data_IF_055975790306
#
_entry.id   IF_055975790306
#
_cell.length_a   1.000
_cell.length_b   1.000
_cell.length_c   1.000
_cell.angle_alpha   90.00
_cell.angle_beta   90.00
_cell.angle_gamma   90.00
#
_symmetry.space_group_name_H-M   'P 1'
#
loop_
_entity.id
_entity.type
_entity.pdbx_description
1 polymer ?
#
# COMPACT_ATOMS: atom_id res chain seq x y z
N UNK A 1 22.92 -15.80 -53.50
CA UNK A 1 21.64 -14.93 -52.70
C UNK A 1 21.63 -15.71 -50.82
N UNK A 2 21.91 -14.16 -50.21
CA UNK A 2 22.04 -14.06 -48.74
C UNK A 2 21.39 -13.88 -48.17
N UNK A 3 20.62 -15.18 -46.98
CA UNK A 3 19.67 -14.73 -46.37
C UNK A 3 19.81 -14.34 -45.41
N UNK A 4 19.15 -12.98 -45.38
CA UNK A 4 19.21 -12.43 -43.78
C UNK A 4 18.66 -13.27 -42.53
N UNK A 5 19.55 -13.21 -42.02
CA UNK A 5 18.89 -14.47 -40.20
C UNK A 5 18.62 -13.05 -39.44
N UNK A 6 16.79 -13.13 -39.70
CA UNK A 6 15.96 -12.17 -38.64
C UNK A 6 16.89 -12.39 -37.11
N UNK A 7 17.09 -11.07 -36.48
CA UNK A 7 17.73 -10.96 -35.40
C UNK A 7 16.84 -11.49 -34.60
N UNK A 8 16.94 -12.06 -33.65
CA UNK A 8 16.12 -12.70 -32.44
C UNK A 8 16.13 -12.09 -31.81
N UNK A 9 15.32 -10.94 -31.35
CA UNK A 9 15.05 -10.01 -30.32
C UNK A 9 14.80 -10.23 -29.09
N UNK A 10 16.92 -9.73 -28.47
CA UNK A 10 16.88 -9.63 -27.04
C UNK A 10 15.59 -9.59 -26.04
N UNK A 11 15.54 -11.04 -25.61
CA UNK A 11 14.31 -10.91 -24.11
C UNK A 11 14.16 -9.39 -23.34
N UNK A 12 12.98 -8.48 -23.63
CA UNK A 12 12.80 -7.61 -22.81
C UNK A 12 13.53 -7.90 -21.31
N UNK A 13 14.43 -6.97 -21.01
CA UNK A 13 14.59 -7.29 -19.52
C UNK A 13 13.51 -7.36 -18.58
N UNK A 14 13.08 -8.39 -18.10
CA UNK A 14 12.27 -8.28 -16.76
C UNK A 14 11.50 -7.79 -16.59
N UNK A 15 10.49 -6.94 -16.33
CA UNK A 15 10.06 -5.55 -15.62
C UNK A 15 9.37 -6.34 -14.07
N UNK A 16 10.77 -4.93 -13.15
CA UNK A 16 10.83 -5.23 -12.16
C UNK A 16 9.55 -5.50 -11.30
N UNK A 17 9.42 -6.34 -10.54
CA UNK A 17 7.89 -6.53 -9.40
C UNK A 17 7.49 -5.72 -8.89
N UNK A 18 8.80 -4.90 -8.12
CA UNK A 18 8.65 -4.16 -7.02
C UNK A 18 9.10 -2.48 -7.93
N UNK A 19 8.39 -1.69 -7.96
CA UNK A 19 9.30 -0.11 -8.47
C UNK A 19 8.91 1.00 -7.81
N UNK A 20 9.43 2.23 -7.99
CA UNK A 20 8.49 3.10 -8.03
C UNK A 20 7.75 3.70 -8.94
N UNK A 21 6.20 4.17 -8.34
CA UNK A 21 5.52 5.26 -9.39
C UNK A 21 5.55 6.60 -8.84
N UNK A 22 5.45 7.26 -9.80
CA UNK A 22 5.16 9.21 -9.07
C UNK A 22 3.80 9.41 -9.50
N UNK A 23 3.16 9.75 -8.43
CA UNK A 23 1.87 10.23 -7.90
C UNK A 23 1.77 11.66 -7.55
N UNK A 24 0.51 11.77 -7.41
CA UNK A 24 0.53 13.27 -6.39
C UNK A 24 -0.93 12.41 -5.64
N UNK A 25 -0.98 13.33 -4.40
CA UNK A 25 -2.26 13.28 -3.58
C UNK A 25 -3.87 14.09 -4.09
N UNK A 26 -4.52 13.04 -4.88
CA UNK A 26 -5.74 13.11 -5.29
C UNK A 26 -7.06 13.58 -4.09
N UNK A 27 -6.85 13.20 -2.99
CA UNK A 27 -8.02 13.34 -2.19
C UNK A 27 -7.33 12.75 -0.69
N UNK A 28 -7.48 13.65 0.19
CA UNK A 28 -7.59 13.16 2.06
C UNK A 28 -8.83 12.91 2.15
N UNK A 29 -9.12 11.93 2.71
CA UNK A 29 -10.76 11.58 3.62
C UNK A 29 -10.24 11.28 5.27
N UNK A 30 -10.79 11.49 6.22
CA UNK A 30 -10.95 11.34 7.45
C UNK A 30 -11.94 10.57 7.55
N UNK A 31 -11.86 9.29 7.78
CA UNK A 31 -12.60 8.39 7.90
C UNK A 31 -13.01 8.01 9.45
N UNK A 32 -12.03 8.12 10.34
CA UNK A 32 -12.26 8.17 11.86
C UNK A 32 -11.48 9.15 12.50
N UNK A 33 -11.70 9.08 14.30
CA UNK A 33 -10.31 9.85 14.64
C UNK A 33 -8.70 10.02 14.39
N UNK A 34 -8.74 8.94 14.21
CA UNK A 34 -7.14 8.25 13.84
C UNK A 34 -6.93 7.74 12.47
N UNK A 35 -8.06 7.19 11.57
CA UNK A 35 -7.99 6.85 10.15
C UNK A 35 -8.14 7.54 8.94
N UNK A 36 -7.17 8.02 8.41
CA UNK A 36 -7.25 9.11 7.44
C UNK A 36 -6.83 8.10 5.65
N UNK A 37 -8.13 8.37 4.86
CA UNK A 37 -7.60 7.76 3.77
C UNK A 37 -7.17 8.54 2.65
N UNK A 38 -5.83 8.24 1.87
CA UNK A 38 -5.46 9.05 1.26
C UNK A 38 -5.18 8.65 -0.14
N UNK A 39 -5.89 9.02 -1.34
CA UNK A 39 -6.20 8.14 -2.37
C UNK A 39 -4.76 9.08 -3.14
N UNK A 40 -3.84 8.24 -3.77
CA UNK A 40 -3.34 8.71 -4.84
C UNK A 40 -3.27 8.75 -5.73
N UNK A 41 -3.02 9.30 -7.22
CA UNK A 41 -3.85 9.53 -8.37
C UNK A 41 -2.10 9.82 -9.29
N UNK A 42 -1.96 8.95 -10.28
CA UNK A 42 -0.84 9.26 -11.34
C UNK A 42 -0.74 8.11 -13.01
N UNK A 43 -0.05 8.89 -13.67
CA UNK A 43 -0.56 8.16 -14.92
C UNK A 43 0.17 6.63 -15.03
N UNK A 44 1.18 6.24 -14.69
CA UNK A 44 1.76 5.30 -14.28
C UNK A 44 1.06 4.25 -13.08
N UNK A 45 0.44 4.66 -12.41
CA UNK A 45 -0.76 3.75 -11.32
C UNK A 45 -1.77 2.84 -12.66
N UNK A 46 -2.00 3.15 -13.32
CA UNK A 46 -2.37 2.55 -14.31
C UNK A 46 -2.10 0.90 -14.79
N UNK A 47 -1.00 0.43 -14.25
CA UNK A 47 0.32 -0.08 -14.05
C UNK A 47 0.32 -1.19 -12.48
N UNK A 48 0.01 -0.29 -11.82
CA UNK A 48 -0.05 -0.59 -10.53
C UNK A 48 -0.64 -2.46 -10.47
N UNK A 49 -0.13 -2.70 -9.44
CA UNK A 49 -0.40 -4.08 -9.13
C UNK A 49 -1.84 -4.27 -7.97
N UNK A 50 -2.81 -5.01 -8.58
CA UNK A 50 -4.28 -4.83 -8.09
C UNK A 50 -4.36 -6.49 -6.90
N UNK A 51 -3.47 -7.09 -6.55
CA UNK A 51 -3.75 -8.17 -5.91
C UNK A 51 -4.21 -8.07 -4.97
N UNK A 52 -4.48 -6.66 -4.20
CA UNK A 52 -5.12 -6.40 -2.62
C UNK A 52 -4.57 -7.48 -1.66
N UNK A 53 -5.32 -7.77 -1.21
CA UNK A 53 -5.32 -8.44 0.55
C UNK A 53 -4.47 -7.51 1.39
N UNK A 54 -3.50 -8.03 2.08
CA UNK A 54 -2.26 -7.30 3.16
C UNK A 54 -1.40 -7.20 1.95
N UNK A 55 -1.07 -6.70 0.98
CA UNK A 55 -0.13 -6.41 -0.04
C UNK A 55 0.45 -4.82 0.56
N UNK A 56 1.75 -4.75 0.76
CA UNK A 56 2.30 -3.62 1.32
C UNK A 56 3.38 -2.70 0.14
N UNK A 57 2.92 -1.38 0.75
CA UNK A 57 3.67 -0.50 -0.35
C UNK A 57 4.59 0.45 0.66
N UNK A 58 5.53 1.04 -0.18
CA UNK A 58 6.49 1.71 0.45
C UNK A 58 5.96 3.56 -0.24
N UNK A 59 5.13 4.03 0.81
CA UNK A 59 4.85 5.47 0.65
C UNK A 59 6.42 6.64 1.03
N UNK A 60 6.84 6.99 -0.12
CA UNK A 60 8.37 7.68 -0.20
C UNK A 60 7.56 9.29 -0.06
N UNK A 61 8.33 10.04 1.28
CA UNK A 61 7.63 11.21 1.57
C UNK A 61 9.02 11.97 0.63
N UNK A 62 8.47 13.34 0.24
CA UNK A 62 9.33 14.40 -0.28
C UNK A 62 10.09 14.96 0.89
N UNK A 63 11.51 15.45 0.28
CA UNK A 63 12.62 16.31 0.95
C UNK A 63 11.89 17.66 0.79
N UNK A 64 12.21 18.28 1.93
CA UNK A 64 12.07 20.10 2.02
C UNK A 64 12.08 20.42 0.45
N UNK A 65 13.51 20.34 0.30
CA UNK A 65 14.40 21.51 -0.82
C UNK A 65 14.45 20.77 -2.13
N UNK A 66 14.74 19.85 -2.01
CA UNK A 66 14.96 18.93 -3.20
C UNK A 66 13.94 17.89 -3.68
N UNK A 67 12.71 18.14 -2.51
CA UNK A 67 11.68 16.68 -3.11
C UNK A 67 12.25 15.43 -3.28
N UNK A 68 12.47 15.17 -4.25
CA UNK A 68 12.21 13.43 -4.98
C UNK A 68 13.65 13.68 -6.05
N UNK A 69 14.34 14.55 -6.20
CA UNK A 69 15.47 14.95 -7.36
C UNK A 69 16.46 13.51 -7.38
N UNK A 70 16.85 13.02 -6.39
CA UNK A 70 17.60 12.20 -6.01
C UNK A 70 17.08 11.08 -5.61
N UNK A 71 15.91 10.62 -5.48
CA UNK A 71 15.15 9.27 -5.67
C UNK A 71 15.43 8.56 -6.62
N UNK A 72 16.00 7.34 -6.34
CA UNK A 72 16.40 6.19 -7.49
C UNK A 72 15.28 5.23 -8.22
N UNK A 73 14.84 5.48 -9.31
CA UNK A 73 14.27 4.80 -10.03
C UNK A 73 14.93 2.97 -10.33
N UNK A 74 13.85 2.56 -10.94
CA UNK A 74 14.43 0.80 -10.93
C UNK A 74 14.20 -0.17 -9.81
N UNK A 75 14.66 -1.94 -10.51
CA UNK A 75 14.57 -2.34 -9.26
C UNK A 75 15.62 -2.86 -8.12
N UNK A 76 16.80 -2.31 -8.37
CA UNK A 76 17.56 -1.93 -7.35
C UNK A 76 17.90 -0.61 -6.54
N UNK A 77 16.10 0.15 -6.51
CA UNK A 77 16.40 1.74 -5.93
C UNK A 77 16.51 1.49 -4.62
N UNK A 78 16.27 0.21 -3.30
CA UNK A 78 16.45 0.94 -2.24
C UNK A 78 18.38 0.36 -2.28
N UNK A 79 19.09 -0.02 -2.44
CA UNK A 79 20.78 -0.26 -2.81
C UNK A 79 21.04 1.53 -3.14
N UNK A 80 20.05 1.13 -4.05
CA UNK A 80 20.97 3.31 -4.98
C UNK A 80 20.64 4.11 -3.48
N UNK A 81 19.64 4.01 -2.99
CA UNK A 81 18.85 5.37 -1.95
C UNK A 81 19.75 4.96 -0.91
N UNK A 82 20.41 3.37 -0.16
CA UNK A 82 21.07 3.53 0.33
C UNK A 82 22.38 3.78 0.41
N UNK A 83 22.64 4.15 -0.74
CA UNK A 83 24.11 4.90 -1.08
C UNK A 83 24.17 6.45 -1.03
N UNK A 84 22.79 7.12 -1.19
CA UNK A 84 22.55 8.44 -0.73
C UNK A 84 23.24 9.01 0.31
N UNK A 85 23.73 10.35 -0.18
CA UNK A 85 24.05 11.32 1.39
C UNK A 85 22.79 10.87 2.59
N UNK A 86 22.56 11.14 3.62
CA UNK A 86 21.61 11.36 4.77
C UNK A 86 20.73 12.47 4.21
N UNK A 87 20.82 13.71 3.93
CA UNK A 87 19.97 14.67 3.37
C UNK A 87 19.56 14.42 1.94
N UNK A 88 19.89 13.49 0.81
CA UNK A 88 19.05 13.26 0.12
C UNK A 88 18.59 11.68 0.02
N UNK A 89 18.67 11.25 1.04
CA UNK A 89 17.07 9.91 1.58
C UNK A 89 15.77 10.20 1.06
N UNK A 90 15.68 10.28 0.88
CA UNK A 90 13.45 10.25 1.24
C UNK A 90 13.38 9.22 2.07
N UNK A 91 12.53 10.07 3.28
CA UNK A 91 12.40 9.30 3.95
C UNK A 91 10.73 8.56 3.31
N UNK A 92 10.65 6.94 4.06
CA UNK A 92 9.76 5.90 3.36
C UNK A 92 8.80 5.27 5.14
N UNK A 93 7.76 4.72 4.89
CA UNK A 93 7.08 4.09 5.87
C UNK A 93 6.18 2.75 4.76
N UNK A 94 6.19 1.81 5.56
CA UNK A 94 5.02 0.52 4.85
C UNK A 94 3.87 0.91 5.17
N UNK A 95 3.31 0.59 3.73
CA UNK A 95 1.58 0.57 4.17
C UNK A 95 1.01 -0.05 3.88
N UNK A 96 -0.33 -0.36 4.05
CA UNK A 96 -1.01 -1.74 3.00
C UNK A 96 -1.85 -0.98 1.84
N UNK A 97 -2.37 -0.95 0.47
CA UNK A 97 -2.83 -0.63 -0.28
C UNK A 97 -3.92 -1.46 0.65
N UNK A 98 -5.21 -0.32 0.12
CA UNK A 98 -6.58 -0.50 0.84
C UNK A 98 -6.98 -0.76 -0.54
N UNK A 99 -7.17 0.40 -1.68
CA UNK A 99 -7.85 -0.27 -2.73
C UNK A 99 -7.41 0.34 -4.05
N UNK A 100 -7.25 -0.48 -4.97
CA UNK A 100 -6.47 -0.06 -6.26
C UNK A 100 -7.77 -0.01 -7.45
N UNK A 101 -7.72 1.52 -8.56
CA UNK A 101 -8.82 1.42 -9.77
C UNK A 101 -7.90 1.57 -10.54
N UNK A 102 -7.13 0.82 -11.40
CA UNK A 102 -6.00 1.04 -12.65
C UNK A 102 -7.20 1.84 -13.68
N UNK A 103 -8.05 1.87 -13.91
CA UNK A 103 -8.91 2.74 -14.75
C UNK A 103 -8.59 4.33 -14.28
N UNK A 104 -9.34 4.35 -13.09
CA UNK A 104 -9.30 5.86 -12.53
C UNK A 104 -7.46 6.45 -12.27
N UNK A 105 -6.65 5.26 -12.31
CA UNK A 105 -5.45 5.59 -12.29
C UNK A 105 -5.02 6.09 -10.60
N UNK A 106 -6.10 5.20 -9.80
CA UNK A 106 -5.96 5.56 -8.23
C UNK A 106 -5.60 4.69 -7.39
N UNK A 107 -5.15 5.05 -6.25
CA UNK A 107 -4.63 4.29 -5.27
C UNK A 107 -5.08 4.55 -3.65
N UNK A 108 -5.54 3.97 -2.70
CA UNK A 108 -5.87 4.10 -1.65
C UNK A 108 -5.09 3.55 -0.63
N UNK A 109 -4.51 4.47 0.56
CA UNK A 109 -3.81 3.87 1.57
C UNK A 109 -4.82 4.76 2.57
N UNK A 110 -4.41 3.78 3.99
CA UNK A 110 -5.56 4.25 5.00
C UNK A 110 -4.15 4.67 5.96
N UNK A 111 -4.19 5.47 6.34
CA UNK A 111 -2.46 6.08 6.93
C UNK A 111 -3.44 6.63 8.70
N UNK A 112 -2.80 5.68 9.65
CA UNK A 112 -3.09 5.71 11.26
C UNK A 112 -2.56 6.86 11.56
N UNK A 113 -3.47 7.82 12.78
CA UNK A 113 -2.60 8.94 13.56
C UNK A 113 -1.81 8.16 14.41
N UNK A 114 -0.94 8.05 14.60
CA UNK A 114 -0.76 8.06 16.10
C UNK A 114 0.25 9.46 16.94
N UNK A 115 -0.22 10.46 16.22
CA UNK A 115 -0.08 11.86 16.46
C UNK A 115 0.95 12.08 15.66
N UNK A 116 1.85 12.97 15.72
CA UNK A 116 3.25 14.14 15.19
C UNK A 116 4.47 13.54 15.20
N UNK A 117 4.70 11.83 15.89
CA UNK A 117 6.16 11.82 16.30
C UNK A 117 6.40 10.26 15.18
N UNK A 118 6.04 10.54 13.93
CA UNK A 118 6.33 9.19 12.69
C UNK A 118 6.17 10.25 11.60
N UNK A 119 7.19 10.36 10.51
CA UNK A 119 6.60 11.71 9.53
C UNK A 119 5.72 11.17 9.04
N UNK A 120 5.40 9.31 8.74
CA UNK A 120 4.17 9.18 7.92
C UNK A 120 3.17 9.70 8.19
N UNK A 121 2.81 9.77 9.66
CA UNK A 121 1.47 10.53 9.99
C UNK A 121 1.80 11.79 10.66
N UNK A 122 2.72 12.04 10.65
CA UNK A 122 2.96 13.57 10.76
C UNK A 122 2.29 14.19 9.10
N UNK A 123 3.16 13.63 8.22
CA UNK A 123 2.81 13.71 6.43
C UNK A 123 1.50 13.37 6.15
N UNK A 124 0.69 12.33 6.75
CA UNK A 124 -0.70 12.78 6.78
C UNK A 124 -1.73 13.61 7.25
N UNK A 125 -1.36 14.01 8.08
CA UNK A 125 -2.06 14.84 9.00
C UNK A 125 -1.84 16.40 8.22
N UNK A 126 -1.23 16.69 7.12
CA UNK A 126 -0.55 17.98 6.55
C UNK A 126 -1.08 17.84 5.47
N UNK A 127 -1.13 16.44 4.54
CA UNK A 127 -1.19 16.22 3.02
C UNK A 127 -2.73 16.88 2.47
N UNK A 128 -2.04 17.30 1.48
CA UNK A 128 -3.42 17.85 0.59
C UNK A 128 -3.56 17.69 -0.92
N UNK A 129 -4.68 17.91 -1.84
CA UNK A 129 -4.22 17.78 -2.84
C UNK A 129 -3.28 18.20 -3.81
N UNK A 130 -2.62 17.96 -4.64
CA UNK A 130 -1.49 17.92 -5.50
C UNK A 130 -0.48 18.39 -4.61
N UNK A 131 -0.16 17.29 -3.51
CA UNK A 131 1.13 17.16 -2.67
C UNK A 131 1.92 16.03 -3.34
N UNK A 132 3.21 16.04 -3.83
CA UNK A 132 3.67 14.90 -4.50
C UNK A 132 4.29 13.64 -3.95
N UNK A 133 4.41 12.72 -4.37
CA UNK A 133 4.64 11.10 -3.90
C UNK A 133 5.22 10.48 -4.59
N UNK A 134 6.19 9.37 -4.01
CA UNK A 134 6.26 7.74 -5.01
C UNK A 134 6.08 6.93 -3.86
N UNK A 135 5.13 6.16 -4.54
CA UNK A 135 4.78 5.22 -4.30
C UNK A 135 5.86 4.19 -4.94
N UNK A 136 6.28 3.00 -3.82
CA UNK A 136 7.41 1.77 -4.27
C UNK A 136 6.19 0.16 -4.05
N UNK A 137 5.93 0.27 -5.21
CA UNK A 137 4.53 -0.81 -4.96
C UNK A 137 4.65 -2.03 -5.91
N UNK A 138 3.86 -2.86 -6.17
CA UNK A 138 3.97 -4.37 -7.03
C UNK A 138 3.65 -3.85 -8.70
N UNK A 139 4.53 -3.97 -10.00
CA UNK A 139 4.23 -3.93 -10.79
C UNK A 139 2.76 -5.19 -11.63
N UNK A 140 1.85 -4.47 -11.98
CA UNK A 140 1.02 -5.92 -12.52
C UNK A 140 1.52 -6.65 -13.53
N UNK A 141 2.01 -5.63 -14.46
CA UNK A 141 2.85 -6.50 -16.03
C UNK A 141 3.79 -7.24 -15.49
N UNK A 142 4.49 -7.07 -13.91
CA UNK A 142 5.95 -8.07 -14.07
C UNK A 142 5.22 -9.20 -13.37
N UNK A 143 5.98 -10.60 -13.57
CA UNK A 143 5.34 -11.97 -13.19
C UNK A 143 5.41 -11.98 -11.58
N UNK A 144 6.39 -11.34 -11.25
CA UNK A 144 6.42 -11.31 -9.27
C UNK A 144 4.95 -9.80 -8.60
N UNK A 145 4.03 -9.86 -9.12
CA UNK A 145 3.06 -8.71 -9.15
C UNK A 145 2.29 -8.69 -7.88
N UNK A 146 2.36 -9.70 -7.27
CA UNK A 146 2.35 -10.73 -5.89
C UNK A 146 2.65 -10.04 -4.80
N UNK A 147 4.06 -9.94 -4.79
CA UNK A 147 5.24 -9.13 -4.18
C UNK A 147 4.59 -8.33 -2.58
N UNK A 148 4.80 -8.90 -1.61
CA UNK A 148 4.38 -7.93 -0.66
C UNK A 148 3.38 -8.56 0.24
N UNK A 149 2.66 -9.18 -0.07
CA UNK A 149 1.88 -10.42 0.30
C UNK A 149 2.00 -11.83 1.22
N UNK A 150 1.55 -11.59 2.70
CA UNK A 150 2.18 -12.63 3.16
C UNK A 150 0.69 -13.21 3.09
N UNK A 151 -0.44 -13.18 2.99
CA UNK A 151 -1.53 -13.96 3.14
C UNK A 151 -1.58 -15.17 2.42
N UNK A 152 -1.78 -16.35 3.16
CA UNK A 152 -1.50 -17.67 1.97
C UNK A 152 -2.18 -18.54 3.37
N UNK A 153 -3.46 -19.02 3.50
CA UNK A 153 -4.56 -19.57 4.35
C UNK A 153 -4.27 -20.86 3.62
N UNK A 154 -3.82 -21.22 2.38
CA UNK A 154 -4.01 -22.80 2.14
C UNK A 154 -5.74 -23.22 1.97
N UNK A 155 -5.88 -24.45 2.47
CA UNK A 155 -7.20 -24.96 2.71
C UNK A 155 -7.16 -24.65 3.70
N UNK A 156 -8.34 -24.00 4.54
CA UNK A 156 -9.00 -23.64 6.02
C UNK A 156 -10.51 -23.77 5.67
N UNK A 157 -10.53 -24.10 6.65
CA UNK A 157 -12.48 -24.34 7.31
C UNK A 157 -12.73 -22.65 7.95
N UNK A 158 -11.70 -22.25 8.67
CA UNK A 158 -11.92 -21.32 9.81
C UNK A 158 -10.69 -20.20 9.50
N UNK A 159 -10.99 -18.72 9.67
CA UNK A 159 -10.03 -18.04 9.40
C UNK A 159 -10.09 -17.17 11.20
N UNK A 160 -8.79 -16.71 11.69
CA UNK A 160 -8.72 -16.05 13.02
C UNK A 160 -7.72 -14.53 12.40
N UNK A 161 -7.98 -14.06 11.80
CA UNK A 161 -7.31 -12.38 11.90
C UNK A 161 -7.55 -11.70 13.25
N UNK A 162 -6.42 -11.35 13.62
CA UNK A 162 -5.95 -10.50 14.66
C UNK A 162 -4.86 -9.39 14.47
N UNK A 163 -5.27 -8.40 14.81
CA UNK A 163 -4.12 -7.47 15.09
C UNK A 163 -4.20 -5.79 15.31
N UNK A 164 -3.48 -4.85 15.61
CA UNK A 164 -4.03 -3.37 15.88
C UNK A 164 -4.49 -2.51 14.72
N UNK A 165 -4.86 -0.68 15.04
CA UNK A 165 -5.19 -0.53 13.84
C UNK A 165 -4.53 0.09 12.75
N UNK A 166 -2.99 -0.47 12.87
CA UNK A 166 -1.72 -0.40 12.00
C UNK A 166 -2.07 -2.02 10.90
N UNK A 167 -2.76 -2.99 11.19
CA UNK A 167 -3.07 -4.16 10.61
C UNK A 167 -4.29 -3.94 10.14
N UNK A 168 -5.44 -2.88 10.89
CA UNK A 168 -6.99 -2.90 10.20
C UNK A 168 -6.84 -2.95 8.61
N UNK A 169 -6.09 -1.69 8.07
CA UNK A 169 -6.37 -2.48 6.39
C UNK A 169 -6.24 -3.72 5.82
N UNK A 170 -5.35 -4.28 6.53
CA UNK A 170 -4.81 -5.63 5.81
C UNK A 170 -6.00 -6.33 6.23
N UNK A 171 -6.18 -6.31 7.49
CA UNK A 171 -7.82 -7.40 7.82
C UNK A 171 -8.68 -6.83 7.15
N UNK A 172 -9.26 -5.59 6.58
CA UNK A 172 -9.97 -5.27 6.47
C UNK A 172 -10.10 -5.93 4.61
N UNK A 173 -9.25 -5.76 4.11
CA UNK A 173 -8.64 -6.30 2.25
C UNK A 173 -9.23 -7.92 2.67
N UNK A 174 -8.56 -8.20 3.24
CA UNK A 174 -8.83 -9.85 3.50
C UNK A 174 -10.28 -9.85 3.68
N UNK A 175 -10.73 -9.38 4.69
CA UNK A 175 -12.22 -9.76 4.98
C UNK A 175 -13.16 -9.62 3.74
N UNK A 176 -13.09 -8.64 2.87
CA UNK A 176 -13.55 -8.46 2.03
C UNK A 176 -13.88 -9.05 0.44
N UNK A 177 -12.24 -9.47 0.59
CA UNK A 177 -11.86 -10.75 -0.17
C UNK A 177 -12.26 -12.45 0.23
N UNK A 178 -12.56 -12.65 0.71
CA UNK A 178 -13.17 -13.92 1.66
C UNK A 178 -14.42 -14.44 0.86
N UNK A 179 -14.56 -15.87 0.46
CA UNK A 179 -15.77 -16.39 0.20
C UNK A 179 -17.13 -16.59 1.00
N UNK A 180 -18.24 -16.01 0.47
CA UNK A 180 -19.52 -15.56 0.98
C UNK A 180 -19.57 -17.11 2.77
N UNK A 181 -19.65 -17.91 2.22
CA UNK A 181 -19.04 -18.94 3.42
C UNK A 181 -18.21 -19.00 4.12
N UNK A 182 -17.23 -18.32 3.82
CA UNK A 182 -15.90 -18.40 5.32
C UNK A 182 -16.74 -18.58 6.47
N UNK A 183 -15.72 -19.25 7.30
CA UNK A 183 -16.22 -18.91 8.78
C UNK A 183 -15.10 -18.52 9.40
N UNK A 184 -15.50 -17.60 10.39
CA UNK A 184 -14.44 -17.56 11.47
C UNK A 184 -14.56 -16.02 12.44
N UNK A 185 -13.17 -15.57 12.99
CA UNK A 185 -13.18 -14.31 13.59
C UNK A 185 -12.43 -12.69 13.39
N UNK A 186 -12.65 -12.11 13.42
CA UNK A 186 -11.67 -10.59 13.16
C UNK A 186 -11.66 -9.94 14.82
N UNK A 187 -10.57 -9.79 15.06
CA UNK A 187 -10.38 -9.07 16.39
C UNK A 187 -9.81 -8.29 16.26
N UNK A 188 -9.81 -6.52 16.34
CA UNK A 188 -8.96 -5.44 15.86
C UNK A 188 -8.81 -4.54 16.72
N UNK A 189 -8.11 -4.36 17.16
CA UNK A 189 -7.73 -3.21 18.64
C UNK A 189 -7.28 -1.93 17.87
N UNK A 190 -8.04 -0.95 18.23
CA UNK A 190 -8.30 0.53 17.97
C UNK A 190 -8.32 1.47 19.16
N UNK A 191 -7.70 2.65 18.88
CA UNK A 191 -7.15 3.86 19.59
C UNK A 191 -8.47 4.17 20.64
N UNK A 192 -9.66 4.74 20.39
CA UNK A 192 -11.03 4.53 19.99
C UNK A 192 -12.15 3.92 19.73
N UNK A 193 -13.27 4.23 20.63
CA UNK A 193 -14.46 3.07 19.97
C UNK A 193 -15.00 3.74 18.71
N UNK A 194 -14.91 5.31 18.60
CA UNK A 194 -14.58 6.31 16.97
C UNK A 194 -14.31 5.76 16.06
N UNK A 195 -12.97 4.59 16.10
CA UNK A 195 -12.08 3.69 15.55
C UNK A 195 -12.36 2.85 14.23
N UNK A 196 -13.52 2.39 14.41
CA UNK A 196 -14.12 1.14 14.21
C UNK A 196 -14.54 1.76 12.00
N UNK A 197 -13.90 0.46 11.46
CA UNK A 197 -14.16 1.56 10.33
C UNK A 197 -15.34 -0.02 9.65
N UNK A 198 -16.26 0.59 8.49
CA UNK A 198 -16.78 0.16 7.77
C UNK A 198 -16.43 -0.99 7.13
N UNK A 199 -16.45 -2.21 7.55
CA UNK A 199 -15.72 -3.64 5.96
C UNK A 199 -17.58 -4.63 5.88
N UNK A 200 -16.79 -4.70 4.81
CA UNK A 200 -17.90 -6.11 4.14
C UNK A 200 -16.96 -7.56 4.70
N UNK A 201 -17.84 -8.06 5.63
CA UNK A 201 -17.41 -9.60 6.14
C UNK A 201 -18.29 -10.47 5.73
N UNK A 202 -18.36 -11.55 5.35
CA UNK A 202 -18.53 -12.93 5.42
C UNK A 202 -19.57 -13.31 6.44
N UNK A 203 -20.83 -13.57 6.56
CA UNK A 203 -21.95 -13.50 7.67
C UNK A 203 -21.00 -14.59 8.64
N UNK A 204 -20.53 -15.80 8.40
CA UNK A 204 -19.79 -16.44 9.25
C UNK A 204 -18.39 -15.83 9.82
N UNK A 205 -18.09 -14.58 9.47
CA UNK A 205 -17.11 -14.15 10.21
C UNK A 205 -17.17 -12.87 11.41
N UNK A 206 -16.76 -13.40 12.53
CA UNK A 206 -17.47 -12.39 13.71
C UNK A 206 -16.33 -10.86 13.50
N UNK A 207 -17.20 -9.93 13.29
CA UNK A 207 -15.69 -9.25 13.40
C UNK A 207 -15.51 -8.24 14.76
N UNK A 208 -15.27 -8.26 15.74
CA UNK A 208 -14.70 -7.36 16.89
C UNK A 208 -13.72 -6.19 16.84
N UNK A 209 -14.24 -4.75 16.82
CA UNK A 209 -13.31 -3.94 17.37
C UNK A 209 -13.20 -4.02 18.75
N UNK A 210 -12.02 -3.63 19.09
CA UNK A 210 -11.55 -3.40 21.12
C UNK A 210 -10.79 -2.28 20.85
N UNK A 211 -11.63 -1.23 21.40
CA UNK A 211 -11.06 0.06 22.29
C UNK A 211 -10.39 -0.14 23.19
N UNK A 212 -8.99 0.68 23.11
CA UNK A 212 -7.79 0.87 24.10
C UNK A 212 -8.72 1.30 25.42
N UNK A 213 -8.60 0.95 26.57
CA UNK A 213 -9.23 1.90 28.10
C UNK A 213 -8.32 2.53 27.52
N UNK A 214 -8.68 4.10 28.26
CA UNK A 214 -8.23 5.29 28.39
C UNK A 214 -7.23 5.03 30.34
N UNK A 215 -6.12 5.12 29.92
CA UNK A 215 -5.07 4.68 30.90
C UNK A 215 -5.03 5.92 31.73
#
# INVERSE_FOLDING_TARGET
>A
MLTSLAGVAAPASPRPAYRGFRANVARVRRLTPHFTRVTFAGEELAEFGTAGLDQRVKVVLPLGDSGFAHFPDGEDWYSAWRELPAGQRNPFRTYTIRAVRPEDREVDVDFVAHGDTGPGSAWATHARPGDEIVLVGPDELSAGRTVGIDWRPGAVDTVLLAGDETAAPAICAILESLPADAEGAAIIEVPSADDELEVAAPVGVEVRWLARAEA
#
